data_IF_571008255589
#
_entry.id   IF_571008255589
#
_cell.length_a   1.000
_cell.length_b   1.000
_cell.length_c   1.000
_cell.angle_alpha   90.00
_cell.angle_beta   90.00
_cell.angle_gamma   90.00
#
_symmetry.space_group_name_H-M   'P 1'
#
loop_
_entity.id
_entity.type
_entity.pdbx_description
1 polymer ?
#
# COMPACT_ATOMS: atom_id res chain seq x y z
N UNK A 1 2.34 -42.08 54.04
CA UNK A 1 2.62 -42.96 52.89
C UNK A 1 2.68 -41.89 51.78
N UNK A 2 3.44 -40.87 51.46
CA UNK A 2 3.50 -40.36 50.22
C UNK A 2 4.63 -40.27 49.13
N UNK A 3 4.98 -41.12 48.01
CA UNK A 3 6.06 -41.29 47.23
C UNK A 3 6.27 -40.05 46.66
N UNK A 4 7.42 -40.07 46.87
CA UNK A 4 8.21 -38.26 45.78
C UNK A 4 8.53 -39.14 45.12
N UNK A 5 7.79 -39.33 43.62
CA UNK A 5 8.76 -39.62 42.24
C UNK A 5 9.86 -38.97 41.88
N UNK A 6 10.94 -38.50 41.25
CA UNK A 6 12.11 -37.91 40.90
C UNK A 6 11.89 -38.97 39.65
N UNK A 7 11.13 -38.41 38.48
CA UNK A 7 11.68 -38.32 37.27
C UNK A 7 12.86 -37.90 37.13
N UNK A 8 13.86 -38.21 36.51
CA UNK A 8 15.16 -37.99 35.92
C UNK A 8 14.94 -37.28 34.67
N UNK A 9 15.16 -36.65 34.13
CA UNK A 9 15.08 -35.97 32.88
C UNK A 9 16.99 -36.46 32.28
N UNK A 10 16.39 -37.92 31.46
CA UNK A 10 17.97 -38.48 30.21
C UNK A 10 17.98 -37.28 29.32
N UNK A 11 19.15 -36.05 29.78
CA UNK A 11 19.74 -35.29 28.86
C UNK A 11 19.98 -36.55 26.93
N UNK A 12 18.96 -36.21 26.31
CA UNK A 12 19.20 -36.91 24.91
C UNK A 12 20.14 -35.81 24.41
N UNK A 13 21.49 -36.09 24.64
CA UNK A 13 22.67 -35.21 23.36
C UNK A 13 21.84 -35.35 22.49
N UNK A 14 21.66 -34.27 21.55
CA UNK A 14 21.08 -34.39 20.46
C UNK A 14 22.95 -34.28 19.94
N UNK A 15 23.43 -35.44 19.79
CA UNK A 15 24.79 -35.26 18.78
C UNK A 15 24.48 -34.15 17.27
N UNK A 16 25.53 -33.53 17.58
CA UNK A 16 25.11 -32.39 15.90
C UNK A 16 24.79 -33.55 15.08
N UNK A 17 24.69 -32.87 13.78
CA UNK A 17 24.68 -33.65 12.60
C UNK A 17 26.34 -33.22 12.09
N UNK A 18 27.22 -33.51 12.53
CA UNK A 18 28.91 -33.81 12.28
C UNK A 18 28.97 -33.54 10.88
N UNK A 19 28.63 -32.73 10.20
CA UNK A 19 29.41 -32.23 8.90
C UNK A 19 30.34 -32.76 8.61
N UNK A 20 30.86 -33.77 7.71
CA UNK A 20 32.20 -34.66 7.50
C UNK A 20 33.35 -33.63 7.29
N UNK A 21 33.01 -32.58 6.89
CA UNK A 21 34.06 -31.31 6.97
C UNK A 21 33.95 -29.90 7.73
N UNK A 22 34.68 -28.96 7.84
CA UNK A 22 34.20 -27.84 8.13
C UNK A 22 35.18 -26.45 7.46
N UNK A 23 33.81 -25.64 7.07
CA UNK A 23 34.19 -24.62 6.23
C UNK A 23 34.64 -23.27 7.18
N UNK A 24 35.55 -22.37 6.81
CA UNK A 24 36.28 -21.40 7.48
C UNK A 24 36.46 -20.36 6.35
N UNK A 25 35.78 -19.09 6.46
CA UNK A 25 35.07 -18.85 7.28
C UNK A 25 33.10 -19.01 7.02
N UNK A 26 32.54 -19.61 7.89
CA UNK A 26 31.21 -20.05 7.71
C UNK A 26 30.13 -18.52 7.36
N UNK A 27 29.52 -18.65 6.50
CA UNK A 27 28.91 -17.63 6.19
C UNK A 27 28.83 -16.26 6.52
N UNK A 28 29.83 -16.29 5.15
CA UNK A 28 30.97 -14.64 5.54
C UNK A 28 29.76 -13.61 5.11
N UNK A 29 29.72 -12.20 5.46
CA UNK A 29 29.55 -11.21 4.99
C UNK A 29 30.46 -10.43 4.07
N UNK A 30 30.65 -10.03 2.43
CA UNK A 30 31.26 -9.52 2.19
C UNK A 30 30.88 -7.80 1.14
N UNK A 31 31.54 -7.39 0.70
CA UNK A 31 31.68 -6.07 -0.46
C UNK A 31 31.89 -7.00 -1.71
N UNK A 32 30.91 -6.12 -2.55
CA UNK A 32 31.40 -6.47 -4.16
C UNK A 32 32.46 -5.90 -4.36
N UNK A 33 33.18 -6.88 -4.87
CA UNK A 33 34.49 -6.76 -5.68
C UNK A 33 35.67 -7.37 -4.79
N UNK A 34 35.23 -7.76 -3.27
CA UNK A 34 36.25 -8.24 -2.73
C UNK A 34 36.87 -9.59 -2.64
N UNK A 35 37.67 -10.29 -2.14
CA UNK A 35 37.99 -11.30 -2.71
C UNK A 35 38.06 -12.52 -1.42
N UNK A 36 37.52 -13.55 -1.23
CA UNK A 36 36.95 -14.57 -0.69
C UNK A 36 38.36 -15.39 -0.69
N UNK A 37 39.18 -16.09 0.72
CA UNK A 37 39.80 -17.25 0.59
C UNK A 37 39.26 -18.20 1.72
N UNK A 38 38.53 -19.25 1.37
CA UNK A 38 38.00 -20.23 2.11
C UNK A 38 38.40 -21.32 2.47
N UNK A 39 38.47 -22.41 3.77
CA UNK A 39 39.58 -23.26 3.67
C UNK A 39 38.44 -24.47 4.16
N UNK A 40 38.55 -25.87 3.59
CA UNK A 40 37.61 -27.13 4.03
C UNK A 40 38.38 -27.60 4.55
N UNK A 41 38.50 -28.43 6.12
CA UNK A 41 39.24 -29.44 6.44
C UNK A 41 38.11 -30.30 7.16
N UNK A 42 38.75 -31.57 6.37
CA UNK A 42 37.94 -33.03 6.97
C UNK A 42 38.85 -33.47 8.01
N UNK A 43 37.95 -34.61 8.95
CA UNK A 43 39.01 -34.68 10.10
C UNK A 43 39.67 -35.91 9.88
N UNK A 44 40.60 -35.98 11.06
CA UNK A 44 42.21 -36.43 10.85
C UNK A 44 41.62 -38.29 10.57
N UNK A 45 40.56 -38.02 11.60
CA UNK A 45 40.08 -39.88 11.37
C UNK A 45 39.32 -40.19 10.22
N UNK A 46 39.17 -39.05 9.12
CA UNK A 46 38.54 -39.40 7.78
C UNK A 46 39.54 -39.92 7.14
N UNK A 47 39.23 -41.06 5.84
CA UNK A 47 39.61 -41.79 4.42
C UNK A 47 40.47 -40.52 3.71
N UNK A 48 39.94 -39.59 3.77
CA UNK A 48 39.85 -38.39 3.33
C UNK A 48 40.95 -37.64 2.67
N UNK A 49 41.50 -37.02 1.65
CA UNK A 49 42.78 -36.31 1.83
C UNK A 49 42.26 -35.02 1.05
N UNK A 50 43.06 -34.15 1.52
CA UNK A 50 42.48 -32.69 0.80
C UNK A 50 42.97 -32.42 -0.81
N UNK A 51 43.71 -33.52 -1.18
CA UNK A 51 43.87 -33.50 -2.87
C UNK A 51 42.63 -34.07 -3.40
N UNK A 52 41.51 -35.34 -2.51
CA UNK A 52 40.78 -35.62 -2.91
C UNK A 52 38.94 -34.77 -3.01
N UNK A 53 39.59 -33.57 -2.29
CA UNK A 53 38.58 -32.33 -2.38
C UNK A 53 38.62 -31.45 -3.71
N UNK A 54 37.40 -30.86 -3.54
CA UNK A 54 37.29 -30.05 -4.84
C UNK A 54 35.78 -28.80 -4.03
N UNK A 55 35.79 -27.60 -4.83
CA UNK A 55 35.02 -26.60 -4.70
C UNK A 55 33.91 -26.27 -5.37
N UNK A 56 32.78 -25.99 -5.25
CA UNK A 56 31.20 -25.46 -6.20
C UNK A 56 31.29 -24.35 -5.05
N UNK A 57 30.64 -23.37 -6.48
CA UNK A 57 30.00 -22.10 -5.92
C UNK A 57 29.06 -22.13 -6.48
N UNK A 58 27.84 -21.84 -6.17
CA UNK A 58 25.89 -22.05 -6.51
C UNK A 58 26.41 -23.53 -7.94
N UNK A 59 26.53 -24.81 -7.54
CA UNK A 59 26.78 -26.01 -8.31
C UNK A 59 27.34 -25.47 -9.21
N UNK A 60 28.36 -24.57 -9.40
CA UNK A 60 29.58 -25.15 -10.54
C UNK A 60 30.86 -25.08 -10.31
N UNK A 61 31.27 -26.35 -10.39
CA UNK A 61 33.15 -26.21 -10.05
C UNK A 61 34.07 -25.06 -10.05
N UNK A 62 34.74 -24.61 -8.76
CA UNK A 62 35.74 -23.83 -8.99
C UNK A 62 37.13 -24.29 -9.94
N UNK A 63 38.13 -23.47 -10.53
CA UNK A 63 39.22 -23.90 -11.32
C UNK A 63 40.45 -24.15 -10.30
N UNK A 64 41.55 -25.50 -11.04
CA UNK A 64 42.17 -26.13 -9.86
C UNK A 64 42.88 -24.66 -9.56
N UNK A 65 43.44 -24.00 -10.47
CA UNK A 65 44.60 -23.07 -9.97
C UNK A 65 44.12 -21.90 -9.32
N UNK A 66 42.66 -21.89 -8.17
CA UNK A 66 42.13 -21.27 -7.34
C UNK A 66 42.25 -22.11 -6.15
N UNK A 67 42.72 -23.26 -6.13
CA UNK A 67 43.35 -24.17 -5.19
C UNK A 67 44.18 -23.96 -4.53
N UNK A 68 44.73 -23.88 -3.00
CA UNK A 68 45.88 -24.39 -2.35
C UNK A 68 45.65 -25.77 -1.25
N UNK A 69 46.56 -26.57 -1.40
CA UNK A 69 46.44 -27.21 -0.42
C UNK A 69 47.14 -27.02 0.49
N UNK A 70 46.88 -26.70 2.17
CA UNK A 70 47.48 -25.80 3.28
C UNK A 70 48.11 -26.96 3.97
N UNK A 71 47.42 -28.18 3.77
CA UNK A 71 48.07 -29.50 4.51
C UNK A 71 47.39 -30.61 3.94
N UNK A 72 47.64 -31.89 4.67
CA UNK A 72 47.26 -33.55 4.22
C UNK A 72 45.50 -33.51 4.49
N UNK A 73 44.43 -32.76 5.53
CA UNK A 73 43.46 -33.04 5.57
C UNK A 73 42.58 -31.75 5.14
N UNK A 74 43.46 -29.86 4.83
CA UNK A 74 42.65 -28.63 4.26
C UNK A 74 43.33 -28.67 2.89
N UNK A 75 41.76 -28.49 1.93
CA UNK A 75 41.87 -27.74 0.82
C UNK A 75 41.58 -26.08 1.01
N UNK A 76 42.28 -25.16 0.72
CA UNK A 76 42.08 -23.72 0.58
C UNK A 76 41.23 -23.54 -1.07
N UNK A 77 40.51 -22.23 -0.82
CA UNK A 77 40.22 -21.82 -2.18
C UNK A 77 40.16 -20.67 -2.56
N UNK A 78 40.75 -19.75 -3.24
CA UNK A 78 40.76 -18.35 -3.59
C UNK A 78 40.03 -17.75 -4.52
N UNK A 79 38.84 -17.01 -4.08
CA UNK A 79 37.89 -16.27 -5.47
C UNK A 79 38.31 -14.93 -5.09
N UNK A 80 38.47 -14.32 -6.33
CA UNK A 80 39.04 -12.54 -6.28
C UNK A 80 37.77 -12.30 -7.13
N UNK A 81 37.40 -11.18 -6.53
CA UNK A 81 36.87 -9.97 -7.52
C UNK A 81 34.82 -10.08 -7.34
N UNK A 82 34.47 -10.66 -6.24
CA UNK A 82 33.03 -11.11 -6.01
C UNK A 82 32.06 -10.97 -6.62
N UNK A 83 31.19 -10.73 -7.12
CA UNK A 83 29.93 -10.22 -7.90
C UNK A 83 28.69 -9.95 -6.65
N UNK A 84 28.06 -9.59 -6.22
CA UNK A 84 26.52 -9.56 -6.05
C UNK A 84 25.72 -10.46 -5.96
N UNK A 85 25.27 -10.82 -4.75
CA UNK A 85 24.70 -12.22 -4.60
C UNK A 85 23.60 -12.45 -5.32
N UNK A 86 23.51 -13.56 -6.28
CA UNK A 86 22.00 -13.77 -7.34
C UNK A 86 21.00 -14.15 -6.18
N UNK A 87 21.22 -14.48 -4.86
CA UNK A 87 20.22 -15.19 -4.20
C UNK A 87 19.99 -14.52 -2.89
N UNK A 88 18.87 -14.14 -2.72
CA UNK A 88 18.37 -13.56 -1.48
C UNK A 88 18.74 -14.53 -0.20
N UNK A 89 18.86 -15.89 -0.43
CA UNK A 89 19.40 -16.89 0.82
C UNK A 89 21.10 -16.82 0.88
N UNK A 90 22.14 -16.11 -0.24
CA UNK A 90 23.12 -16.08 0.17
C UNK A 90 23.73 -17.16 -1.59
N UNK A 91 24.95 -17.22 -1.74
CA UNK A 91 25.41 -18.09 -2.86
C UNK A 91 26.22 -19.18 -1.90
N UNK A 92 26.18 -20.16 -2.87
CA UNK A 92 26.34 -21.60 -1.64
C UNK A 92 28.02 -22.08 -2.12
N UNK A 93 28.69 -21.74 -1.42
CA UNK A 93 29.95 -22.11 -1.56
C UNK A 93 30.03 -23.46 -0.93
N UNK A 94 30.56 -24.81 -1.68
CA UNK A 94 30.51 -26.15 -1.06
C UNK A 94 31.98 -27.04 -1.67
N UNK A 95 32.08 -28.08 -0.35
CA UNK A 95 33.14 -28.87 -0.25
C UNK A 95 32.62 -30.22 -0.52
N UNK A 96 33.20 -30.57 -1.55
CA UNK A 96 32.66 -32.18 -2.03
C UNK A 96 34.06 -32.72 -1.99
N UNK A 97 33.43 -34.35 -1.98
CA UNK A 97 34.79 -35.63 -2.00
C UNK A 97 34.94 -35.55 -3.53
N UNK A 98 35.73 -36.34 -3.82
CA UNK A 98 35.98 -36.67 -5.16
C UNK A 98 35.00 -37.70 -6.01
N UNK A 99 34.32 -38.14 -5.12
CA UNK A 99 33.21 -39.23 -5.40
C UNK A 99 31.48 -38.15 -5.39
N UNK A 100 31.66 -36.69 -5.63
CA UNK A 100 30.21 -36.38 -5.57
C UNK A 100 29.93 -35.66 -4.08
N UNK A 101 30.17 -36.34 -3.40
CA UNK A 101 29.12 -36.26 -1.76
C UNK A 101 29.94 -34.89 -1.33
N UNK A 102 28.55 -34.56 -0.86
CA UNK A 102 28.83 -33.08 -0.09
C UNK A 102 28.93 -33.07 1.05
N UNK A 103 30.33 -32.61 1.69
CA UNK A 103 31.05 -32.41 3.15
C UNK A 103 30.51 -31.45 3.71
N UNK A 104 30.57 -30.36 3.19
CA UNK A 104 29.94 -29.14 4.47
C UNK A 104 29.85 -28.12 3.02
N UNK A 105 28.75 -27.10 3.65
CA UNK A 105 28.41 -25.89 2.45
C UNK A 105 28.60 -24.69 3.34
N UNK A 106 28.70 -23.63 3.07
CA UNK A 106 28.63 -21.76 3.50
C UNK A 106 28.35 -21.23 2.80
N UNK A 107 27.08 -20.09 3.51
CA UNK A 107 26.48 -19.10 2.49
C UNK A 107 26.98 -17.76 2.31
N UNK A 108 27.47 -17.31 1.22
CA UNK A 108 28.24 -16.52 1.09
C UNK A 108 26.94 -15.33 0.95
N UNK A 109 27.24 -14.03 1.23
CA UNK A 109 26.37 -13.06 1.07
C UNK A 109 26.98 -11.89 0.84
N UNK A 110 27.72 -11.42 -0.86
CA UNK A 110 27.95 -10.27 -1.17
C UNK A 110 27.13 -9.51 -1.60
N UNK A 111 27.04 -8.30 -1.10
CA UNK A 111 26.34 -6.93 -1.35
C UNK A 111 27.20 -5.67 -1.17
N UNK A 112 26.11 -4.60 -1.19
CA UNK A 112 26.86 -3.07 -0.64
C UNK A 112 25.96 -3.26 0.69
N UNK A 113 27.08 -2.38 1.41
CA UNK A 113 25.95 -1.36 2.70
C UNK A 113 24.42 -0.87 2.22
N UNK A 114 23.66 -0.64 3.16
CA UNK A 114 22.49 0.42 2.93
C UNK A 114 22.91 1.64 2.90
N UNK A 115 22.55 2.10 1.69
CA UNK A 115 22.18 4.00 1.81
C UNK A 115 21.49 4.22 3.05
N UNK A 116 21.94 5.68 2.98
CA UNK A 116 21.04 6.83 3.98
C UNK A 116 19.28 6.70 2.88
N UNK A 117 18.33 6.00 3.95
CA UNK A 117 16.98 6.47 3.43
C UNK A 117 17.09 8.33 3.39
N UNK A 118 16.30 8.21 2.27
CA UNK A 118 15.51 10.20 1.88
C UNK A 118 14.23 10.29 1.59
N UNK A 119 13.61 11.68 1.40
CA UNK A 119 12.22 11.94 0.56
C UNK A 119 11.12 11.32 1.87
N UNK A 120 11.61 11.32 3.27
CA UNK A 120 10.34 11.42 4.39
C UNK A 120 9.74 11.96 4.25
N UNK A 121 8.53 11.66 4.29
CA UNK A 121 7.32 12.40 4.19
C UNK A 121 6.05 11.86 4.37
N UNK A 122 5.29 12.74 5.74
CA UNK A 122 4.33 12.08 6.43
C UNK A 122 3.12 13.22 6.02
N UNK A 123 1.70 11.99 6.34
CA UNK A 123 0.60 12.65 6.45
C UNK A 123 -0.01 11.69 7.68
N UNK A 124 -1.14 12.79 8.34
CA UNK A 124 -2.35 12.46 9.01
C UNK A 124 -3.89 12.59 8.65
N UNK A 125 -4.35 11.16 8.71
CA UNK A 125 -5.90 11.43 8.55
C UNK A 125 -6.51 12.21 9.85
N UNK A 126 -7.44 13.22 9.29
CA UNK A 126 -8.06 13.65 10.22
C UNK A 126 -7.27 14.01 12.34
N UNK A 127 -5.83 14.30 12.18
CA UNK A 127 -5.05 14.37 13.44
C UNK A 127 -4.90 13.05 14.18
N UNK A 128 -5.35 12.04 14.09
CA UNK A 128 -5.75 10.77 14.29
C UNK A 128 -4.65 9.69 14.67
N UNK A 129 -3.74 9.28 13.53
CA UNK A 129 -2.74 8.61 12.78
C UNK A 129 -2.12 10.07 11.80
N UNK A 130 -0.80 8.68 11.98
CA UNK A 130 0.40 9.51 11.47
C UNK A 130 0.98 8.35 10.80
N UNK A 131 1.03 8.31 8.86
CA UNK A 131 1.29 7.93 7.97
C UNK A 131 2.75 8.38 7.40
N UNK A 132 3.52 7.71 7.25
CA UNK A 132 5.06 8.05 6.41
C UNK A 132 5.48 7.17 5.65
N UNK A 133 5.97 7.75 4.57
CA UNK A 133 6.74 7.07 3.43
C UNK A 133 8.64 7.39 3.20
N UNK A 134 8.83 6.81 2.74
CA UNK A 134 10.23 7.23 2.23
C UNK A 134 10.75 6.57 0.69
N UNK A 135 12.34 7.29 0.55
CA UNK A 135 12.47 6.23 -0.93
C UNK A 135 13.85 5.55 0.20
N UNK A 136 14.39 4.40 -0.52
CA UNK A 136 15.47 3.69 0.21
C UNK A 136 16.67 4.31 -0.99
N UNK A 137 17.69 4.65 -0.05
CA UNK A 137 18.84 5.69 -0.45
C UNK A 137 19.32 5.00 -2.16
N UNK A 138 19.42 3.66 -2.49
CA UNK A 138 19.35 3.00 -3.84
C UNK A 138 18.36 2.50 -4.57
N UNK A 139 18.29 2.40 -5.77
CA UNK A 139 17.22 1.68 -6.35
C UNK A 139 16.94 0.23 -6.26
N UNK A 140 16.94 0.32 -4.78
CA UNK A 140 16.13 -1.18 -4.11
C UNK A 140 17.15 -2.04 -3.56
N UNK A 141 17.00 -3.43 -3.19
CA UNK A 141 18.19 -3.84 -2.33
C UNK A 141 18.74 -4.46 -3.05
N UNK A 142 20.20 -3.85 -2.24
CA UNK A 142 21.90 -4.26 -3.02
C UNK A 142 22.04 -5.17 -3.12
N UNK A 143 21.56 -5.97 -3.19
CA UNK A 143 21.92 -7.56 -3.38
C UNK A 143 21.99 -8.55 -1.76
N UNK A 144 21.60 -7.61 -0.65
CA UNK A 144 21.42 -8.28 0.73
C UNK A 144 19.99 -7.56 0.54
N UNK A 145 19.32 -8.52 1.12
CA UNK A 145 17.91 -8.19 2.22
C UNK A 145 18.25 -6.69 3.33
N UNK A 146 17.64 -5.52 3.11
CA UNK A 146 18.01 -4.63 4.26
C UNK A 146 16.48 -4.40 4.40
N UNK A 147 16.44 -4.18 6.00
CA UNK A 147 15.42 -3.67 6.66
C UNK A 147 15.47 -2.54 7.11
N UNK A 148 14.26 -1.76 6.64
CA UNK A 148 13.69 0.22 7.34
C UNK A 148 12.93 -0.17 8.21
N UNK A 149 13.55 0.18 9.58
CA UNK A 149 13.19 0.83 10.66
C UNK A 149 12.76 2.07 11.07
N UNK A 150 11.33 2.56 10.91
CA UNK A 150 11.22 3.64 11.19
C UNK A 150 10.74 4.33 12.34
N UNK A 151 11.41 5.10 12.82
CA UNK A 151 11.84 5.65 14.57
C UNK A 151 11.12 6.42 15.02
N UNK A 152 10.47 7.27 15.97
CA UNK A 152 9.62 8.73 16.28
C UNK A 152 10.06 8.81 17.40
N UNK A 153 9.99 9.99 17.65
CA UNK A 153 10.26 10.47 19.34
C UNK A 153 9.24 12.19 19.43
N UNK A 154 8.66 12.07 20.68
CA UNK A 154 8.77 13.08 20.80
C UNK A 154 9.99 14.24 20.95
N UNK A 155 10.33 15.46 20.50
CA UNK A 155 11.25 15.87 20.71
C UNK A 155 11.97 16.30 21.68
N UNK A 156 11.32 16.62 22.66
CA UNK A 156 11.74 17.03 24.22
C UNK A 156 11.29 15.88 25.49
N UNK A 157 10.94 15.00 25.06
CA UNK A 157 10.84 14.31 26.48
C UNK A 157 10.08 13.00 25.56
N UNK A 158 9.85 12.66 24.95
CA UNK A 158 9.77 11.06 24.54
C UNK A 158 10.54 10.17 24.15
N UNK A 159 10.68 9.01 24.64
CA UNK A 159 11.49 7.83 24.05
C UNK A 159 11.55 7.32 22.41
N UNK A 160 12.93 6.84 22.26
CA UNK A 160 12.52 6.31 20.65
C UNK A 160 11.26 5.37 20.62
N UNK A 161 10.41 5.42 19.88
CA UNK A 161 9.74 4.27 19.39
C UNK A 161 10.19 4.05 18.07
N UNK A 162 9.45 2.49 17.67
CA UNK A 162 9.51 1.96 16.76
C UNK A 162 8.35 1.58 16.17
N UNK A 163 7.77 2.08 14.99
CA UNK A 163 6.74 1.81 13.98
C UNK A 163 6.43 0.36 13.77
N UNK A 164 5.20 -0.19 13.75
CA UNK A 164 5.42 -1.44 13.82
C UNK A 164 4.17 -2.20 12.23
N UNK A 165 3.43 -0.91 11.81
CA UNK A 165 2.62 -1.42 11.05
C UNK A 165 3.51 -1.12 9.58
N UNK A 166 4.11 -1.56 8.94
CA UNK A 166 4.65 -1.58 7.92
C UNK A 166 3.82 -1.73 6.28
N UNK A 167 4.12 -1.64 5.25
CA UNK A 167 3.74 -1.29 4.09
C UNK A 167 1.94 -1.25 3.73
N UNK A 168 1.23 -0.44 4.77
CA UNK A 168 0.16 0.11 4.53
C UNK A 168 0.06 1.19 3.66
N UNK A 169 0.89 2.13 2.88
CA UNK A 169 0.77 2.70 1.96
C UNK A 169 1.40 2.37 0.54
N UNK A 170 1.90 1.12 0.38
CA UNK A 170 2.93 0.45 -0.25
C UNK A 170 4.39 0.27 -0.02
N UNK A 171 5.05 0.32 -0.61
CA UNK A 171 6.61 -0.18 -0.37
C UNK A 171 6.87 0.73 0.49
N UNK A 172 8.18 0.49 1.43
CA UNK A 172 8.66 1.65 2.00
C UNK A 172 7.96 2.74 2.81
N UNK A 173 7.01 2.07 3.44
CA UNK A 173 5.88 3.03 4.47
C UNK A 173 5.28 2.50 5.93
N UNK A 174 5.20 3.09 6.42
CA UNK A 174 4.59 2.91 8.19
C UNK A 174 3.65 3.81 8.51
N UNK A 175 2.70 3.35 9.28
CA UNK A 175 1.74 3.72 9.98
C UNK A 175 1.66 3.41 11.84
N UNK A 176 1.32 5.15 12.25
CA UNK A 176 0.78 5.07 13.95
C UNK A 176 0.01 5.29 14.16
N UNK A 177 -1.13 4.48 14.32
CA UNK A 177 -2.41 4.73 13.76
C UNK A 177 -3.24 5.23 15.43
N UNK A 178 -2.74 5.68 16.54
CA UNK A 178 -2.75 6.36 17.61
C UNK A 178 -1.62 6.70 18.36
N UNK A 179 -2.11 7.26 20.13
CA UNK A 179 -1.46 7.80 20.89
C UNK A 179 -0.67 8.56 20.74
N UNK A 180 -0.95 9.55 19.67
CA UNK A 180 0.08 10.49 19.18
C UNK A 180 -0.74 12.06 19.41
N UNK A 181 0.56 12.83 19.98
CA UNK A 181 0.35 13.92 21.04
C UNK A 181 0.27 14.73 19.95
N UNK A 182 -0.96 16.07 19.95
CA UNK A 182 -1.20 17.06 18.66
C UNK A 182 0.09 18.26 19.34
N UNK A 183 0.67 19.69 18.76
CA UNK A 183 1.21 20.78 19.26
C UNK A 183 2.48 20.52 19.58
N UNK A 184 3.24 19.16 19.63
CA UNK A 184 4.23 18.95 19.71
C UNK A 184 5.39 18.07 18.88
N UNK A 185 6.24 18.62 18.45
CA UNK A 185 6.88 18.20 17.21
C UNK A 185 7.62 16.97 17.75
N UNK A 186 7.37 16.08 16.64
CA UNK A 186 8.19 14.81 16.80
C UNK A 186 9.52 14.65 15.91
N UNK A 187 10.21 14.21 15.97
CA UNK A 187 11.79 13.95 15.00
C UNK A 187 11.08 12.17 15.22
N UNK A 188 11.34 11.92 13.91
CA UNK A 188 11.10 10.88 12.86
C UNK A 188 12.25 10.53 11.99
N UNK A 189 13.16 9.63 11.79
CA UNK A 189 13.73 9.08 10.77
C UNK A 189 13.96 7.56 10.60
N UNK A 190 14.31 7.15 9.34
CA UNK A 190 14.28 5.86 9.33
C UNK A 190 15.89 5.25 9.42
N UNK A 191 16.16 3.92 9.96
CA UNK A 191 16.92 3.63 9.83
C UNK A 191 17.19 2.09 8.92
N UNK A 192 18.24 2.13 7.74
CA UNK A 192 17.90 1.14 6.70
C UNK A 192 19.36 0.10 7.77
N UNK A 193 19.43 -1.24 7.45
CA UNK A 193 20.07 -2.40 8.41
C UNK A 193 19.76 -3.29 7.47
N UNK A 194 20.92 -3.87 6.65
CA UNK A 194 21.54 -5.21 6.06
C UNK A 194 23.13 -6.16 6.66
N UNK A 195 23.20 -6.68 6.74
CA UNK A 195 24.55 -7.70 6.69
C UNK A 195 25.79 -6.54 6.94
N UNK A 196 25.92 -5.89 6.15
CA UNK A 196 26.94 -5.37 6.13
C UNK A 196 27.28 -3.72 7.00
N UNK A 197 25.91 -3.29 7.39
CA UNK A 197 25.80 -2.27 8.67
C UNK A 197 24.29 -1.60 8.31
N UNK A 198 24.50 -0.28 8.90
CA UNK A 198 23.21 0.10 9.40
C UNK A 198 23.54 1.88 8.33
N UNK A 199 22.48 2.60 7.78
CA UNK A 199 22.50 3.47 7.21
C UNK A 199 21.42 4.33 8.23
N UNK A 200 21.33 5.75 8.41
CA UNK A 200 20.44 6.62 9.03
C UNK A 200 20.24 7.52 8.43
N UNK A 201 18.80 7.81 7.92
CA UNK A 201 18.17 9.20 7.36
C UNK A 201 18.58 10.26 7.85
N UNK A 202 18.60 11.34 7.72
CA UNK A 202 18.06 12.89 8.27
C UNK A 202 16.57 13.08 9.31
N UNK A 203 17.03 13.72 9.79
CA UNK A 203 16.08 13.83 11.02
C UNK A 203 14.65 14.63 10.26
N UNK A 204 13.46 14.32 10.47
CA UNK A 204 12.50 15.21 9.69
C UNK A 204 12.00 15.19 11.15
N UNK A 205 11.50 16.70 11.52
CA UNK A 205 11.00 17.48 12.30
C UNK A 205 9.38 17.61 11.91
N UNK A 206 8.56 17.27 12.60
CA UNK A 206 7.06 17.73 12.30
C UNK A 206 6.13 17.56 13.17
N UNK A 207 5.02 18.60 13.14
CA UNK A 207 3.81 18.30 14.67
C UNK A 207 2.79 17.54 13.63
N UNK A 208 1.68 17.08 13.82
CA UNK A 208 0.99 16.24 13.64
C UNK A 208 -0.16 17.56 12.73
N UNK A 209 0.05 18.04 13.30
CA UNK A 209 -1.30 19.86 12.59
C UNK A 209 -0.69 19.92 11.15
N UNK A 210 0.45 19.85 11.26
CA UNK A 210 1.84 20.43 10.24
C UNK A 210 1.18 19.81 8.83
N UNK A 211 0.85 18.36 8.98
CA UNK A 211 0.90 16.98 7.98
C UNK A 211 -0.91 17.03 7.52
N UNK A 212 -1.64 17.39 7.86
CA UNK A 212 -3.40 16.89 7.93
C UNK A 212 -3.52 16.43 6.67
N UNK A 213 -4.58 15.25 6.78
CA UNK A 213 -4.90 15.44 5.13
C UNK A 213 -6.51 15.20 5.50
N UNK A 214 -7.57 15.32 5.14
CA UNK A 214 -8.83 14.71 5.44
C UNK A 214 -9.85 13.40 4.48
N UNK A 215 -10.23 12.48 4.80
CA UNK A 215 -11.30 12.27 3.40
C UNK A 215 -12.13 12.66 2.56
N UNK A 216 -12.15 12.62 1.34
CA UNK A 216 -12.27 13.05 0.16
C UNK A 216 -13.94 13.48 1.10
N UNK A 217 -14.83 14.43 0.50
CA UNK A 217 -16.06 14.80 0.71
C UNK A 217 -17.43 14.03 0.47
N UNK A 218 -18.14 13.93 1.10
CA UNK A 218 -18.74 12.76 0.75
C UNK A 218 -20.58 13.22 0.48
N UNK A 219 -21.36 12.47 0.04
CA UNK A 219 -22.67 12.79 -0.75
C UNK A 219 -22.62 13.52 -1.32
N UNK A 220 -22.25 13.65 -2.86
CA UNK A 220 -22.03 14.81 -3.75
C UNK A 220 -22.42 14.45 -4.44
N UNK A 221 -23.69 15.00 -4.74
CA UNK A 221 -25.11 15.36 -5.38
C UNK A 221 -24.79 16.59 -6.47
N UNK A 222 -25.31 16.04 -7.44
CA UNK A 222 -25.49 16.81 -8.99
C UNK A 222 -26.76 17.06 -9.70
N UNK A 223 -27.22 18.33 -9.74
CA UNK A 223 -28.77 18.43 -10.15
C UNK A 223 -28.89 19.48 -11.19
N UNK A 224 -29.91 19.57 -11.73
CA UNK A 224 -30.16 21.10 -12.75
C UNK A 224 -30.60 22.35 -12.21
N UNK A 225 -30.47 23.56 -12.55
CA UNK A 225 -30.67 24.57 -11.60
C UNK A 225 -32.22 24.85 -12.41
N UNK A 226 -33.31 24.56 -12.29
CA UNK A 226 -34.57 24.63 -13.14
C UNK A 226 -34.19 24.41 -14.43
N UNK A 227 -34.73 25.24 -15.63
CA UNK A 227 -34.41 24.52 -17.08
C UNK A 227 -33.36 25.54 -17.39
N UNK A 228 -32.22 25.70 -16.41
CA UNK A 228 -31.11 26.85 -16.88
C UNK A 228 -30.21 25.49 -18.20
N UNK A 229 -29.92 25.55 -19.30
CA UNK A 229 -28.78 24.64 -20.21
C UNK A 229 -27.90 24.48 -19.81
N UNK A 230 -27.41 26.09 -19.79
CA UNK A 230 -25.54 25.80 -19.16
C UNK A 230 -25.23 25.59 -17.66
N UNK A 231 -26.08 25.23 -16.85
CA UNK A 231 -25.70 25.47 -15.22
C UNK A 231 -26.03 24.26 -14.64
N UNK A 232 -25.36 23.46 -13.76
CA UNK A 232 -25.75 22.77 -12.76
C UNK A 232 -25.56 23.11 -11.18
N UNK A 233 -26.03 22.70 -10.35
CA UNK A 233 -26.09 22.90 -9.13
C UNK A 233 -25.34 21.18 -8.12
N UNK A 234 -23.98 21.91 -7.74
CA UNK A 234 -23.10 20.48 -7.00
C UNK A 234 -23.04 20.77 -5.33
N UNK A 235 -23.41 20.23 -4.43
CA UNK A 235 -23.70 20.18 -3.61
C UNK A 235 -22.91 18.81 -3.08
N UNK A 236 -22.42 18.90 -1.54
CA UNK A 236 -21.25 18.15 -0.88
C UNK A 236 -21.77 18.05 0.77
N UNK A 237 -21.06 16.90 1.31
CA UNK A 237 -20.78 16.83 2.39
C UNK A 237 -19.54 17.00 3.21
N UNK A 238 -19.30 18.20 4.24
CA UNK A 238 -18.13 18.24 5.06
C UNK A 238 -17.39 16.87 5.21
N UNK A 239 -16.07 16.18 5.23
CA UNK A 239 -15.50 15.59 5.83
C UNK A 239 -15.92 15.69 7.55
N UNK A 240 -16.21 15.15 8.58
CA UNK A 240 -16.33 14.76 10.23
C UNK A 240 -15.54 15.68 10.85
N UNK A 241 -14.44 15.59 10.71
CA UNK A 241 -13.15 15.88 11.40
C UNK A 241 -12.92 17.67 10.71
N UNK A 242 -13.92 17.83 9.92
CA UNK A 242 -13.50 19.76 9.22
C UNK A 242 -14.83 20.24 9.98
N UNK A 243 -15.37 19.22 10.50
CA UNK A 243 -16.62 20.15 11.42
C UNK A 243 -15.80 20.89 12.94
N UNK A 244 -14.86 20.34 13.37
CA UNK A 244 -14.22 20.65 14.51
C UNK A 244 -13.73 22.37 14.30
N UNK A 245 -13.94 23.16 15.53
CA UNK A 245 -13.64 24.74 15.09
C UNK A 245 -11.65 24.72 15.16
N UNK A 246 -11.31 23.73 15.05
CA UNK A 246 -9.93 23.57 14.44
C UNK A 246 -9.50 24.41 12.92
N UNK A 247 -10.18 23.99 12.34
CA UNK A 247 -9.93 23.58 10.84
C UNK A 247 -10.76 24.85 10.24
N UNK A 248 -10.39 25.36 8.61
CA UNK A 248 -11.38 25.75 7.95
C UNK A 248 -10.85 24.96 6.89
N UNK A 249 -12.17 24.75 5.94
CA UNK A 249 -11.94 24.20 4.40
C UNK A 249 -12.28 25.07 3.55
N UNK A 250 -11.13 24.46 2.16
CA UNK A 250 -11.16 24.76 1.03
C UNK A 250 -11.68 23.82 -0.08
N UNK A 251 -12.72 23.52 -0.62
CA UNK A 251 -13.02 22.76 -1.66
C UNK A 251 -12.45 23.34 -3.11
N UNK A 252 -12.71 21.97 -3.60
CA UNK A 252 -11.59 22.08 -5.26
C UNK A 252 -12.95 21.19 -5.68
N UNK A 253 -13.32 21.82 -7.23
CA UNK A 253 -14.53 20.92 -8.39
C UNK A 253 -14.02 20.86 -9.52
N UNK A 254 -13.59 19.47 -9.75
CA UNK A 254 -13.57 19.10 -11.39
C UNK A 254 -14.45 18.71 -11.72
N UNK A 255 -14.61 18.37 -13.33
CA UNK A 255 -15.36 18.22 -14.37
C UNK A 255 -15.38 17.94 -15.60
N UNK A 256 -16.11 17.10 -15.95
CA UNK A 256 -15.64 16.41 -17.38
C UNK A 256 -16.77 15.97 -18.30
N UNK A 257 -17.16 16.25 -19.76
CA UNK A 257 -18.05 15.60 -20.62
C UNK A 257 -17.51 14.03 -20.56
N UNK A 258 -18.55 13.13 -20.87
CA UNK A 258 -18.62 11.62 -20.73
C UNK A 258 -17.60 11.59 -22.17
N UNK A 259 -17.40 12.27 -22.99
CA UNK A 259 -16.11 11.48 -24.12
C UNK A 259 -15.02 12.19 -23.71
N UNK A 260 -15.12 12.84 -23.01
CA UNK A 260 -13.62 13.56 -22.36
C UNK A 260 -12.55 13.07 -21.28
N UNK A 261 -11.65 12.54 -21.72
CA UNK A 261 -10.83 11.47 -20.87
C UNK A 261 -10.03 12.87 -20.19
N UNK A 262 -10.14 14.14 -20.27
CA UNK A 262 -9.38 15.40 -19.88
C UNK A 262 -11.03 15.77 -18.47
N UNK A 263 -9.86 16.04 -17.45
CA UNK A 263 -10.95 16.90 -16.36
C UNK A 263 -10.24 18.23 -16.60
N UNK A 264 -11.69 19.01 -16.85
CA UNK A 264 -11.76 21.01 -16.85
C UNK A 264 -11.51 21.13 -14.89
N UNK A 265 -10.26 21.73 -15.01
CA UNK A 265 -10.12 22.70 -13.35
C UNK A 265 -10.42 23.91 -13.84
N UNK A 266 -10.98 25.10 -12.46
CA UNK A 266 -11.51 24.87 -11.09
C UNK A 266 -12.19 25.90 -10.93
N UNK A 267 -13.27 25.39 -10.41
CA UNK A 267 -13.76 26.63 -9.34
C UNK A 267 -13.06 26.30 -8.00
N UNK A 268 -12.24 27.73 -7.82
CA UNK A 268 -11.23 27.58 -7.17
C UNK A 268 -11.81 28.39 -5.59
N UNK A 269 -11.28 27.87 -4.44
CA UNK A 269 -11.68 29.40 -2.86
C UNK A 269 -13.83 29.40 -3.08
N UNK A 270 -14.15 27.83 -2.82
CA UNK A 270 -15.81 27.80 -2.14
C UNK A 270 -15.73 27.88 -0.82
N UNK A 271 -14.60 28.25 -0.30
CA UNK A 271 -14.66 28.64 1.35
C UNK A 271 -14.98 26.99 2.10
N UNK A 272 -15.83 27.66 3.61
CA UNK A 272 -16.87 26.62 3.84
C UNK A 272 -17.77 26.27 3.32
N UNK A 273 -18.45 26.21 2.23
CA UNK A 273 -19.54 26.74 1.08
C UNK A 273 -19.57 24.80 0.88
N UNK A 274 -20.72 24.02 0.77
CA UNK A 274 -20.53 22.88 1.26
C UNK A 274 -21.54 22.96 -0.61
N UNK A 275 -21.48 23.53 -1.14
CA UNK A 275 -22.14 23.69 -2.63
C UNK A 275 -21.82 24.87 -3.59
N UNK A 276 -21.82 24.27 -4.83
CA UNK A 276 -21.02 25.32 -5.85
C UNK A 276 -22.78 24.96 -6.93
N UNK A 277 -22.64 26.15 -7.98
CA UNK A 277 -22.95 26.54 -9.32
C UNK A 277 -22.02 26.31 -9.95
N UNK A 278 -21.83 25.28 -11.06
CA UNK A 278 -21.07 25.06 -12.43
C UNK A 278 -21.92 26.05 -13.41
N UNK A 279 -21.10 26.92 -14.48
CA UNK A 279 -21.66 27.54 -15.20
C UNK A 279 -21.03 27.43 -16.42
N UNK A 280 -21.71 27.96 -17.59
CA UNK A 280 -20.88 27.77 -19.10
C UNK A 280 -20.71 26.20 -19.71
N UNK A 281 -21.54 25.51 -19.49
CA UNK A 281 -22.04 24.07 -19.82
C UNK A 281 -22.80 23.89 -20.94
N UNK A 282 -21.98 23.19 -21.73
CA UNK A 282 -23.50 22.85 -23.02
C UNK A 282 -24.80 22.48 -22.58
N UNK A 283 -25.71 22.76 -23.40
CA UNK A 283 -26.97 22.18 -23.39
C UNK A 283 -26.99 20.31 -23.88
N UNK A 284 -27.85 19.74 -22.66
CA UNK A 284 -28.03 18.71 -23.54
C UNK A 284 -26.76 17.33 -23.10
N UNK A 285 -25.83 17.67 -22.47
CA UNK A 285 -24.65 17.08 -22.09
C UNK A 285 -24.38 16.85 -20.84
N UNK A 286 -23.84 15.38 -20.87
CA UNK A 286 -23.63 14.99 -19.41
C UNK A 286 -22.57 15.24 -19.06
N UNK A 287 -21.96 15.42 -17.95
CA UNK A 287 -20.78 15.59 -17.49
C UNK A 287 -20.69 14.64 -15.95
N UNK A 288 -19.27 14.71 -15.60
CA UNK A 288 -19.00 13.92 -14.51
C UNK A 288 -18.45 14.80 -13.53
N UNK A 289 -18.47 15.03 -12.19
CA UNK A 289 -18.10 15.65 -11.52
C UNK A 289 -17.60 15.18 -10.09
N UNK A 290 -16.20 15.81 -9.95
CA UNK A 290 -15.66 15.50 -8.53
C UNK A 290 -15.34 16.50 -7.62
N UNK A 291 -15.07 16.13 -6.67
CA UNK A 291 -14.91 17.35 -5.21
C UNK A 291 -13.88 17.29 -4.81
N UNK A 292 -12.69 17.69 -4.08
CA UNK A 292 -11.86 17.64 -3.09
C UNK A 292 -11.95 18.98 -1.66
N UNK A 293 -11.45 18.10 -0.87
CA UNK A 293 -11.01 19.14 0.23
C UNK A 293 -9.87 19.88 0.71
N UNK A 294 -9.36 20.64 1.35
CA UNK A 294 -7.58 20.94 1.81
C UNK A 294 -8.14 21.63 3.36
N UNK A 295 -7.68 21.02 4.35
CA UNK A 295 -7.82 21.57 5.51
C UNK A 295 -6.77 22.87 5.71
N UNK A 296 -7.14 23.68 5.80
CA UNK A 296 -6.40 25.01 6.05
C UNK A 296 -6.68 26.37 7.30
N UNK A 297 -5.50 26.94 7.57
CA UNK A 297 -5.96 27.52 8.76
C UNK A 297 -5.72 26.76 10.48
N UNK A 298 -5.32 25.88 10.26
CA UNK A 298 -5.24 24.47 11.36
C UNK A 298 -4.90 25.66 12.64
N UNK A 299 -5.58 25.48 13.77
CA UNK A 299 -4.99 26.28 14.74
C UNK A 299 -3.75 25.50 15.49
N UNK A 300 -2.67 26.28 15.66
CA UNK A 300 -1.39 25.54 15.85
C UNK A 300 -0.73 26.12 14.99
N UNK A 301 -0.86 25.34 13.33
CA UNK A 301 -0.10 25.32 12.08
C UNK A 301 0.13 26.59 11.01
N UNK A 302 0.61 27.03 10.65
CA UNK A 302 1.40 27.90 10.04
C UNK A 302 1.10 26.99 8.72
N UNK A 303 1.00 26.38 8.00
CA UNK A 303 0.95 25.46 6.95
C UNK A 303 -0.19 25.60 6.27
N UNK A 304 -0.88 25.26 5.33
CA UNK A 304 -1.78 24.77 4.52
C UNK A 304 -1.49 22.95 4.60
N UNK A 305 -2.92 22.61 5.14
CA UNK A 305 -2.81 21.12 5.10
C UNK A 305 -2.81 20.40 3.35
N UNK A 306 -2.84 18.85 3.45
CA UNK A 306 -2.36 18.20 2.09
C UNK A 306 -4.14 17.95 1.64
N UNK A 307 -3.97 18.03 0.47
CA UNK A 307 -5.23 17.93 -0.13
C UNK A 307 -5.94 16.76 -0.40
N UNK A 308 -7.32 16.68 0.29
CA UNK A 308 -7.84 14.91 0.33
C UNK A 308 -8.02 14.38 -1.33
N UNK A 309 -7.89 13.21 -1.29
CA UNK A 309 -8.39 12.26 -2.38
C UNK A 309 -9.58 13.02 -2.89
N UNK A 310 -9.69 12.91 -4.34
CA UNK A 310 -10.95 13.32 -4.96
C UNK A 310 -12.31 11.96 -4.60
N UNK A 311 -13.44 12.89 -4.62
CA UNK A 311 -14.66 11.98 -4.05
C UNK A 311 -14.62 11.36 -5.81
N UNK A 312 -15.83 10.17 -5.15
CA UNK A 312 -16.47 9.33 -6.50
C UNK A 312 -16.91 10.26 -7.32
N UNK A 313 -17.02 9.87 -8.73
CA UNK A 313 -17.46 10.95 -9.59
C UNK A 313 -19.17 10.99 -9.96
N UNK A 314 -19.68 11.83 -10.16
CA UNK A 314 -21.06 12.42 -9.80
C UNK A 314 -21.47 12.85 -11.01
N UNK A 315 -22.23 11.77 -11.48
CA UNK A 315 -23.47 12.35 -13.27
C UNK A 315 -24.12 13.11 -13.00
N UNK A 316 -24.61 14.30 -13.90
CA UNK A 316 -25.82 15.03 -14.29
C UNK A 316 -25.45 15.23 -16.07
N UNK A 317 -26.94 15.85 -16.13
CA UNK A 317 -27.07 16.35 -17.83
C UNK A 317 -27.66 17.66 -17.38
N UNK A 318 -27.15 18.34 -18.25
CA UNK A 318 -27.92 19.76 -18.43
C UNK A 318 -29.00 19.44 -19.63
N UNK A 319 -29.81 20.38 -19.32
CA UNK A 319 -31.14 20.90 -20.16
C UNK A 319 -30.88 21.03 -21.36
N UNK A 320 -31.83 20.30 -22.64
CA UNK A 320 -31.59 20.12 -23.76
C UNK A 320 -32.86 21.48 -24.28
N UNK A 321 -32.74 22.76 -24.15
CA UNK A 321 -33.60 23.49 -25.45
C UNK A 321 -33.91 22.98 -26.66
N UNK A 322 -35.43 22.35 -26.60
CA UNK A 322 -35.91 22.12 -27.34
C UNK A 322 -37.55 22.30 -27.44
N UNK A 323 -37.77 23.94 -28.35
CA UNK A 323 -39.15 24.23 -28.16
C UNK A 323 -39.83 23.27 -29.31
N UNK A 324 -39.94 22.24 -28.66
CA UNK A 324 -41.55 21.84 -28.94
C UNK A 324 -43.21 22.45 -28.76
N UNK A 325 -42.85 23.36 -29.86
CA UNK A 325 -43.93 24.05 -30.09
C UNK A 325 -45.31 22.70 -30.73
N UNK A 326 -45.69 22.27 -29.68
CA UNK A 326 -46.71 21.19 -29.60
C UNK A 326 -46.72 21.01 -27.78
N UNK A 327 -48.21 22.02 -27.68
CA UNK A 327 -49.13 21.02 -26.41
C UNK A 327 -48.99 19.31 -26.44
N UNK A 328 -48.28 19.17 -25.72
CA UNK A 328 -48.86 17.85 -25.00
C UNK A 328 -49.27 17.65 -23.80
N UNK A 329 -50.53 17.91 -23.42
CA UNK A 329 -51.07 16.69 -22.00
C UNK A 329 -50.32 15.47 -21.83
N UNK A 330 -50.19 15.40 -20.53
CA UNK A 330 -49.38 14.30 -20.43
C UNK A 330 -49.85 12.42 -20.29
N UNK A 331 -49.59 12.38 -21.71
CA UNK A 331 -49.59 10.94 -21.46
C UNK A 331 -48.72 9.95 -20.82
N UNK A 332 -49.46 9.21 -19.89
CA UNK A 332 -49.05 7.85 -18.98
C UNK A 332 -48.05 7.30 -19.41
N UNK A 333 -47.73 6.93 -20.98
CA UNK A 333 -46.84 6.16 -21.48
C UNK A 333 -45.22 6.60 -21.87
N UNK A 334 -44.97 8.08 -22.02
CA UNK A 334 -43.70 8.68 -22.08
C UNK A 334 -42.46 8.39 -20.93
N UNK A 335 -42.99 8.88 -19.43
CA UNK A 335 -42.08 8.28 -18.25
C UNK A 335 -41.61 6.76 -18.18
N UNK A 336 -42.29 6.27 -18.48
CA UNK A 336 -42.02 4.58 -18.14
C UNK A 336 -41.20 4.24 -19.29
N UNK A 337 -40.77 4.93 -20.40
CA UNK A 337 -40.17 4.45 -21.50
C UNK A 337 -38.50 5.27 -21.39
N UNK A 338 -38.89 7.06 -20.77
CA UNK A 338 -37.26 7.52 -20.72
C UNK A 338 -36.76 7.05 -19.15
N UNK A 339 -37.74 6.99 -18.22
CA UNK A 339 -36.80 5.65 -17.23
C UNK A 339 -36.55 4.69 -17.26
N UNK A 340 -37.30 3.65 -18.31
CA UNK A 340 -36.57 2.28 -18.86
C UNK A 340 -35.65 2.68 -19.36
N UNK A 341 -34.97 3.98 -20.17
CA UNK A 341 -33.68 3.72 -21.34
C UNK A 341 -32.48 4.08 -20.27
N UNK A 342 -33.34 5.07 -18.97
CA UNK A 342 -31.99 5.61 -18.29
C UNK A 342 -31.49 4.10 -17.54
N UNK A 343 -32.50 3.18 -17.13
CA UNK A 343 -32.26 2.07 -16.31
C UNK A 343 -31.64 1.39 -17.12
N UNK A 344 -31.74 1.15 -18.58
CA UNK A 344 -30.71 0.35 -19.34
C UNK A 344 -29.40 0.96 -19.41
N UNK A 345 -29.29 2.10 -19.60
CA UNK A 345 -27.96 2.77 -19.17
C UNK A 345 -26.96 2.27 -18.48
N UNK A 346 -27.71 2.52 -17.29
CA UNK A 346 -27.39 2.49 -16.20
C UNK A 346 -26.72 1.15 -15.77
N UNK A 347 -27.56 0.05 -16.15
CA UNK A 347 -27.36 -1.62 -16.09
C UNK A 347 -26.18 -1.87 -17.17
N UNK A 348 -26.36 -1.30 -18.04
CA UNK A 348 -24.97 -1.08 -19.25
C UNK A 348 -23.40 -1.02 -18.64
N UNK A 349 -23.93 0.28 -18.35
CA UNK A 349 -22.62 1.09 -17.53
C UNK A 349 -22.19 -0.15 -16.21
N UNK A 350 -22.84 -0.42 -15.69
CA UNK A 350 -22.55 -1.54 -14.75
C UNK A 350 -22.01 -2.79 -15.03
N UNK A 351 -22.33 -3.68 -16.42
CA UNK A 351 -22.09 -4.53 -16.45
C UNK A 351 -20.39 -4.49 -17.58
N UNK A 352 -20.26 -2.99 -17.89
CA UNK A 352 -18.79 -2.45 -17.78
C UNK A 352 -17.64 -2.13 -17.05
N UNK A 353 -18.45 -1.74 -16.07
CA UNK A 353 -17.32 -1.33 -15.02
C UNK A 353 -17.30 -2.33 -13.39
N UNK A 354 -18.55 -3.15 -13.21
CA UNK A 354 -19.11 -3.36 -12.13
C UNK A 354 -18.13 -4.52 -11.62
N UNK A 355 -17.58 -5.66 -12.73
CA UNK A 355 -16.78 -6.39 -12.21
C UNK A 355 -15.35 -6.29 -11.00
N UNK A 356 -15.37 -5.07 -10.90
CA UNK A 356 -14.36 -4.62 -10.24
C UNK A 356 -14.86 -4.44 -8.31
N UNK A 357 -16.29 -4.62 -8.58
CA UNK A 357 -16.94 -3.89 -7.12
C UNK A 357 -18.22 -5.12 -6.64
N UNK A 358 -18.08 -6.46 -7.76
CA UNK A 358 -19.12 -7.68 -7.39
C UNK A 358 -20.61 -7.34 -7.55
N UNK A 359 -20.55 -6.09 -8.32
CA UNK A 359 -22.24 -6.42 -8.87
C UNK A 359 -22.64 -6.74 -10.36
N UNK A 360 -21.12 -7.04 -10.96
CA UNK A 360 -21.49 -7.82 -12.55
C UNK A 360 -22.56 -8.24 -12.73
N UNK A 361 -23.11 -8.92 -12.53
CA UNK A 361 -24.78 -9.96 -12.65
C UNK A 361 -25.90 -9.28 -12.33
N UNK A 362 -25.84 -7.64 -11.87
CA UNK A 362 -27.22 -7.48 -11.23
C UNK A 362 -27.65 -6.83 -13.08
N UNK A 363 -29.22 -7.16 -13.30
CA UNK A 363 -29.59 -6.71 -14.34
C UNK A 363 -31.05 -6.48 -14.39
N UNK A 364 -31.53 -5.22 -15.59
CA UNK A 364 -32.37 -5.13 -15.52
C UNK A 364 -33.70 -5.97 -15.56
N UNK A 365 -33.47 -7.24 -15.36
CA UNK A 365 -34.59 -7.98 -15.32
C UNK A 365 -34.87 -8.76 -13.45
N UNK A 366 -33.56 -8.71 -13.00
CA UNK A 366 -33.75 -8.69 -11.61
C UNK A 366 -34.22 -7.45 -10.80
N UNK A 367 -33.72 -6.29 -11.76
CA UNK A 367 -34.50 -5.05 -11.15
C UNK A 367 -36.36 -5.30 -10.98
N UNK A 368 -36.98 -5.69 -12.30
CA UNK A 368 -38.14 -5.68 -12.98
C UNK A 368 -39.03 -7.14 -11.90
N UNK A 369 -38.19 -7.70 -11.32
CA UNK A 369 -38.99 -8.58 -9.94
C UNK A 369 -38.85 -8.46 -9.15
N UNK A 370 -37.79 -7.58 -8.63
CA UNK A 370 -37.89 -7.12 -7.38
C UNK A 370 -38.72 -6.05 -7.13
N UNK A 371 -39.30 -5.41 -8.11
CA UNK A 371 -40.25 -4.46 -8.13
C UNK A 371 -41.44 -4.58 -8.26
N UNK A 372 -41.85 -5.92 -8.62
CA UNK A 372 -42.94 -6.73 -8.85
C UNK A 372 -43.36 -7.40 -7.27
N UNK A 373 -41.79 -7.94 -6.99
CA UNK A 373 -42.15 -8.70 -5.33
C UNK A 373 -42.82 -7.51 -4.60
N UNK A 374 -42.07 -6.42 -4.73
CA UNK A 374 -42.85 -5.01 -3.59
C UNK A 374 -44.07 -5.11 -4.04
N UNK A 375 -44.41 -4.77 -5.10
CA UNK A 375 -45.96 -4.50 -5.68
C UNK A 375 -46.59 -5.42 -4.93
N UNK A 376 -46.78 -6.94 -5.34
CA UNK A 376 -47.38 -7.56 -4.51
C UNK A 376 -47.25 -8.08 -3.18
N UNK A 377 -45.96 -7.85 -2.57
CA UNK A 377 -46.24 -7.42 -1.11
C UNK A 377 -46.95 -6.25 -0.54
N UNK A 378 -47.29 -5.19 -1.09
CA UNK A 378 -48.38 -3.81 -1.00
C UNK A 378 -49.30 -4.67 -0.85
N UNK A 379 -49.83 -5.45 -2.20
CA UNK A 379 -51.34 -5.84 -2.20
C UNK A 379 -51.55 -6.97 -1.07
N UNK A 380 -50.58 -7.66 -0.92
CA UNK A 380 -51.32 -8.54 0.27
C UNK A 380 -51.47 -8.29 1.44
N UNK A 381 -50.41 -7.10 1.97
CA UNK A 381 -50.58 -6.14 3.03
C UNK A 381 -51.77 -5.51 3.01
N UNK A 382 -52.62 -5.06 1.97
CA UNK A 382 -53.90 -4.49 2.13
C UNK A 382 -54.99 -5.55 1.84
N UNK A 383 -55.11 -6.66 1.44
CA UNK A 383 -55.87 -7.40 1.85
C UNK A 383 -56.19 -8.32 2.72
N UNK A 384 -55.07 -8.26 3.81
CA UNK A 384 -55.22 -8.71 4.96
C UNK A 384 -55.72 -7.35 5.56
N UNK A 385 -55.73 -6.16 5.50
CA UNK A 385 -56.46 -4.74 5.96
C UNK A 385 -57.93 -4.88 5.76
N UNK A 386 -58.50 -5.39 4.34
CA UNK A 386 -59.27 -5.39 4.30
C UNK A 386 -60.86 -6.79 4.73
N UNK A 387 -60.17 -8.04 5.06
CA UNK A 387 -60.28 -9.15 5.99
C UNK A 387 -61.64 -8.99 6.89
N UNK A 388 -61.07 -7.50 8.15
CA UNK A 388 -61.89 -7.46 9.29
C UNK A 388 -62.93 -6.34 9.18
N UNK A 389 -63.46 -6.35 7.93
CA UNK A 389 -64.65 -5.41 8.43
C UNK A 389 -66.15 -6.14 7.37
N UNK A 390 -66.60 -7.43 8.09
CA UNK A 390 -67.71 -7.71 7.76
C UNK A 390 -68.46 -8.74 8.87
#
# INVERSE_FOLDING_TARGET
>A
MMKVFLLGLALLRVDSLMYPAVISPQDPTLLIGSSLTASCSVDAGSSLRAEDLYWTLNGRRLPAETYEVLNATTLSVTISSLNGSQQQSGDNLVCHSRDGGILAGSCLYIGLPPEKPTNISCWSKNMKDLTCKWAPGTEGETYLHTNYTLKYKLRWYGRDNTCQQYHTAGPYSCHIPKDLALFTPYEIWVEASNRLGVAVSEVVMLDIVDVVTTDPPSNVHVSRVGDLEDQLSVRWSAPPALKDFLFQAKYQIQYRVEDSSEWKQVVDNVGNQTSCRLAGLRPGTVYFVQVRCNPFGIYGSKKAGIWSDWSNPTAASTPRNGRATGVCEPKNGEHNNTLRRELKQFFGWMRKHGSSYGCANLSIKMYDQWRVSLQKSHKTRNQVLSGDKS
#
